data_IF_348339326867
#
_entry.id   IF_348339326867
#
_cell.length_a   1.000
_cell.length_b   1.000
_cell.length_c   1.000
_cell.angle_alpha   90.00
_cell.angle_beta   90.00
_cell.angle_gamma   90.00
#
_symmetry.space_group_name_H-M   'P 1'
#
loop_
_entity.id
_entity.type
_entity.pdbx_description
1 polymer ?
#
# COMPACT_ATOMS: atom_id res chain seq x y z
N UNK A 1 5.12 -9.57 -5.46
CA UNK A 1 5.62 -10.23 -7.36
C UNK A 1 6.62 -9.26 -7.87
N UNK A 2 7.87 -9.41 -7.40
CA UNK A 2 9.09 -9.25 -8.24
C UNK A 2 9.69 -9.80 -9.43
N UNK A 3 9.58 -9.65 -10.53
CA UNK A 3 9.98 -10.63 -11.50
C UNK A 3 11.60 -10.61 -10.84
N UNK A 4 12.20 -11.75 -10.01
CA UNK A 4 13.52 -11.77 -9.63
C UNK A 4 13.94 -13.33 -10.00
N UNK A 5 14.15 -12.93 -11.57
CA UNK A 5 15.05 -14.18 -12.32
C UNK A 5 16.79 -13.19 -12.09
N UNK A 6 17.10 -14.34 -11.12
CA UNK A 6 18.79 -14.35 -11.20
C UNK A 6 19.61 -12.65 -10.80
N UNK A 7 19.96 -12.83 -9.64
CA UNK A 7 20.80 -11.90 -8.67
C UNK A 7 22.29 -12.94 -9.09
N UNK A 8 22.87 -11.71 -9.68
CA UNK A 8 24.59 -12.54 -10.04
C UNK A 8 25.33 -12.28 -8.89
N UNK A 9 25.91 -13.60 -8.31
CA UNK A 9 26.49 -13.47 -6.94
C UNK A 9 27.82 -12.51 -7.74
N UNK A 10 28.14 -11.73 -6.66
CA UNK A 10 29.60 -11.07 -6.10
C UNK A 10 30.51 -11.97 -6.49
N UNK A 11 31.41 -11.88 -7.43
CA UNK A 11 32.74 -12.62 -7.93
C UNK A 11 33.58 -12.25 -6.36
N UNK A 12 33.95 -12.93 -5.89
CA UNK A 12 35.71 -12.82 -5.18
C UNK A 12 36.62 -12.61 -5.16
N UNK A 13 37.10 -13.01 -6.88
CA UNK A 13 38.21 -12.36 -7.66
C UNK A 13 38.06 -11.52 -8.87
N UNK A 14 38.92 -10.65 -8.72
CA UNK A 14 38.83 -9.35 -9.79
C UNK A 14 39.87 -9.61 -10.58
N UNK A 15 39.64 -10.50 -12.04
CA UNK A 15 40.84 -10.41 -13.12
C UNK A 15 41.35 -8.91 -13.73
N UNK A 16 42.96 -9.12 -12.95
CA UNK A 16 43.65 -8.17 -12.92
C UNK A 16 43.92 -7.32 -14.53
N UNK A 17 43.90 -8.65 -15.41
CA UNK A 17 44.42 -8.64 -16.79
C UNK A 17 43.21 -8.04 -17.16
N UNK A 18 42.00 -7.79 -16.93
CA UNK A 18 40.77 -6.71 -17.73
C UNK A 18 41.39 -5.34 -17.72
N UNK A 19 41.25 -4.78 -18.50
CA UNK A 19 40.43 -3.35 -18.36
C UNK A 19 39.47 -2.87 -17.28
N UNK A 20 39.66 -1.93 -16.18
CA UNK A 20 38.85 -1.54 -15.35
C UNK A 20 38.50 -0.41 -15.34
N UNK A 21 37.01 0.06 -14.88
CA UNK A 21 36.69 1.50 -14.84
C UNK A 21 35.81 1.64 -15.91
N UNK A 22 34.76 3.09 -15.71
CA UNK A 22 33.65 3.12 -16.18
C UNK A 22 33.62 3.18 -17.47
N UNK A 23 35.00 3.36 -18.20
CA UNK A 23 34.67 3.00 -19.71
C UNK A 23 35.35 2.08 -20.04
N UNK A 24 35.59 1.20 -19.30
CA UNK A 24 35.95 -0.37 -19.53
C UNK A 24 35.24 -1.36 -20.30
N UNK A 25 35.75 -1.61 -21.61
CA UNK A 25 34.21 -2.56 -22.55
C UNK A 25 34.82 -3.90 -22.59
N UNK A 26 34.26 -4.95 -22.93
CA UNK A 26 34.95 -6.16 -23.21
C UNK A 26 33.58 -6.29 -24.19
N UNK A 27 34.12 -7.44 -25.40
CA UNK A 27 33.56 -7.84 -26.79
C UNK A 27 32.99 -9.49 -26.93
N UNK A 28 31.63 -9.60 -26.01
CA UNK A 28 31.19 -11.14 -26.05
C UNK A 28 30.38 -11.17 -27.40
N UNK A 29 30.78 -12.39 -28.22
CA UNK A 29 30.03 -12.67 -29.15
C UNK A 29 28.57 -13.77 -28.61
N UNK A 30 27.30 -13.53 -29.14
CA UNK A 30 26.32 -13.99 -28.49
C UNK A 30 25.58 -14.53 -29.88
N UNK A 31 25.36 -15.67 -29.95
CA UNK A 31 24.17 -16.06 -31.15
C UNK A 31 24.87 -15.71 -32.59
N UNK A 32 26.25 -14.94 -32.57
CA UNK A 32 27.21 -14.87 -33.97
C UNK A 32 27.09 -13.31 -33.81
N UNK A 33 26.40 -12.26 -32.77
CA UNK A 33 26.45 -11.16 -32.81
C UNK A 33 27.50 -10.27 -32.08
N UNK A 34 28.12 -9.84 -31.96
CA UNK A 34 29.31 -8.81 -31.38
C UNK A 34 28.36 -7.40 -30.45
N UNK A 35 28.56 -8.36 -28.83
CA UNK A 35 27.84 -7.55 -28.09
C UNK A 35 29.00 -6.59 -27.10
N UNK A 36 28.89 -5.44 -26.48
CA UNK A 36 29.82 -4.60 -25.51
C UNK A 36 29.31 -4.80 -24.45
N UNK A 37 29.73 -5.52 -23.90
CA UNK A 37 29.55 -6.22 -22.17
C UNK A 37 30.32 -4.45 -21.28
N UNK A 38 29.74 -3.77 -20.62
CA UNK A 38 30.63 -2.91 -19.94
C UNK A 38 31.26 -3.46 -18.28
N UNK A 39 31.74 -2.90 -17.53
CA UNK A 39 32.63 -3.07 -16.54
C UNK A 39 30.97 -2.45 -15.44
N UNK A 40 31.47 -2.94 -14.65
CA UNK A 40 30.52 -2.68 -13.20
C UNK A 40 31.30 -1.86 -12.15
N UNK A 41 31.47 -0.90 -11.84
CA UNK A 41 32.35 -0.02 -10.86
C UNK A 41 31.75 -0.74 -9.09
N UNK A 42 30.76 -0.81 -8.82
CA UNK A 42 30.37 -1.23 -7.36
C UNK A 42 30.16 -2.86 -7.43
N UNK A 43 30.46 -3.39 -8.44
CA UNK A 43 30.21 -5.30 -8.38
C UNK A 43 31.60 -5.92 -8.33
N UNK A 44 32.22 -4.45 -9.27
CA UNK A 44 34.14 -5.13 -9.21
C UNK A 44 34.11 -6.59 -10.64
N UNK A 45 32.93 -6.66 -11.42
CA UNK A 45 33.22 -7.63 -12.90
C UNK A 45 32.16 -6.83 -13.78
N UNK A 46 32.65 -7.13 -14.83
CA UNK A 46 32.07 -7.27 -16.30
C UNK A 46 30.26 -7.57 -15.96
N UNK A 47 29.42 -6.28 -16.69
CA UNK A 47 28.00 -6.85 -16.49
C UNK A 47 27.55 -8.26 -17.75
N UNK A 48 27.15 -9.19 -17.19
CA UNK A 48 26.43 -10.22 -17.95
C UNK A 48 25.55 -9.38 -18.93
N UNK A 49 25.10 -9.85 -20.24
CA UNK A 49 24.63 -8.97 -21.33
C UNK A 49 23.07 -8.64 -20.73
N UNK A 50 22.53 -7.56 -21.00
CA UNK A 50 21.14 -7.53 -20.22
C UNK A 50 20.68 -7.03 -18.62
N UNK A 51 21.98 -7.26 -18.00
CA UNK A 51 21.80 -7.15 -16.86
C UNK A 51 22.48 -5.12 -16.46
N UNK A 52 21.83 -4.57 -15.16
CA UNK A 52 22.15 -3.48 -14.83
C UNK A 52 22.43 -3.75 -13.31
N UNK A 53 23.47 -2.71 -13.09
CA UNK A 53 23.64 -1.94 -11.32
C UNK A 53 22.54 -1.81 -10.93
N UNK A 54 21.77 -2.49 -9.60
CA UNK A 54 20.86 -1.40 -9.40
C UNK A 54 21.17 -1.54 -7.79
N UNK A 55 21.05 0.26 -7.44
CA UNK A 55 21.86 0.80 -6.40
C UNK A 55 20.71 0.34 -5.38
N UNK A 56 19.54 0.14 -5.30
CA UNK A 56 18.34 -0.27 -4.51
C UNK A 56 18.75 -1.65 -3.69
N UNK A 57 19.45 -2.73 -4.50
CA UNK A 57 19.76 -4.05 -4.21
C UNK A 57 21.15 -4.22 -4.47
N UNK A 58 21.86 -3.25 -4.08
CA UNK A 58 23.17 -2.92 -4.55
C UNK A 58 24.17 -4.23 -5.54
N UNK A 59 23.06 -4.69 -6.45
CA UNK A 59 24.24 -5.62 -6.65
C UNK A 59 23.65 -5.63 -8.39
N UNK A 60 24.45 -6.24 -8.98
CA UNK A 60 23.87 -6.48 -10.56
C UNK A 60 22.69 -7.48 -10.82
N UNK A 61 21.92 -6.56 -11.72
CA UNK A 61 20.55 -8.18 -12.08
C UNK A 61 20.38 -8.06 -13.10
N UNK A 62 20.34 -9.36 -13.69
CA UNK A 62 19.83 -10.07 -15.14
C UNK A 62 18.54 -9.48 -15.43
N UNK A 63 18.50 -8.95 -16.95
CA UNK A 63 17.24 -8.80 -17.48
C UNK A 63 16.61 -7.26 -16.49
N UNK A 64 17.41 -6.61 -16.42
CA UNK A 64 16.82 -5.01 -15.55
C UNK A 64 15.61 -4.79 -16.09
N UNK A 65 14.44 -4.87 -15.97
CA UNK A 65 13.23 -3.78 -16.14
C UNK A 65 13.24 -2.56 -15.38
N UNK A 66 12.92 -2.77 -14.53
CA UNK A 66 12.47 -1.57 -13.60
C UNK A 66 12.23 -2.13 -12.24
N UNK A 67 13.55 -1.61 -11.22
CA UNK A 67 12.80 -1.78 -9.68
C UNK A 67 11.87 -0.60 -9.43
N UNK A 68 10.75 -1.27 -9.00
CA UNK A 68 9.75 -0.39 -9.27
C UNK A 68 9.58 -0.27 -7.33
N UNK A 69 9.12 0.68 -6.75
CA UNK A 69 9.02 0.74 -5.32
C UNK A 69 7.90 1.08 -5.34
N UNK A 70 7.00 1.35 -5.63
CA UNK A 70 5.30 1.66 -6.54
C UNK A 70 4.62 0.01 -6.28
N UNK A 71 5.38 -0.94 -6.79
CA UNK A 71 4.94 -2.55 -6.72
C UNK A 71 4.61 -2.96 -4.98
N UNK A 72 5.44 -2.20 -4.30
CA UNK A 72 5.34 -2.41 -2.90
C UNK A 72 3.96 -1.67 -2.36
N UNK A 73 4.08 -0.86 -3.10
CA UNK A 73 2.70 0.49 -2.54
C UNK A 73 1.48 0.21 -2.49
N UNK A 74 1.54 -0.85 -4.15
CA UNK A 74 0.15 -0.87 -4.35
C UNK A 74 -0.14 -2.52 -3.73
N UNK A 75 0.87 -3.44 -2.84
CA UNK A 75 0.57 -4.28 -2.05
C UNK A 75 -0.34 -4.17 -0.91
N UNK A 76 0.56 -2.99 0.19
CA UNK A 76 0.05 -2.87 1.08
C UNK A 76 -0.97 -1.43 1.31
N UNK A 77 -0.53 -0.84 0.37
CA UNK A 77 -1.70 0.69 0.47
C UNK A 77 -3.55 0.29 -0.03
N UNK A 78 -3.82 -1.01 -1.25
CA UNK A 78 -5.07 -1.02 -2.00
C UNK A 78 -5.73 -2.15 -0.80
N UNK A 79 -5.05 -3.01 -0.18
CA UNK A 79 -5.68 -3.58 1.02
C UNK A 79 -6.15 -2.62 2.14
N UNK A 80 -5.35 -1.65 2.74
CA UNK A 80 -5.77 -0.88 3.80
C UNK A 80 -6.57 -0.19 3.40
N UNK A 81 -6.56 0.73 1.85
CA UNK A 81 -7.76 1.63 1.45
C UNK A 81 -8.98 0.90 1.32
N UNK A 82 -8.55 -0.16 1.11
CA UNK A 82 -10.13 -0.99 0.75
C UNK A 82 -10.64 -1.26 2.03
N UNK A 83 -10.39 -1.48 3.00
CA UNK A 83 -10.32 -1.59 4.49
C UNK A 83 -11.83 -0.24 4.75
N UNK A 84 -10.41 1.06 4.97
CA UNK A 84 -10.84 2.52 5.12
C UNK A 84 -11.90 3.26 4.42
N UNK A 85 -12.03 2.82 3.12
CA UNK A 85 -13.02 3.07 2.42
C UNK A 85 -14.40 1.85 3.10
N UNK A 86 -14.88 1.06 3.31
CA UNK A 86 -15.73 0.10 4.12
C UNK A 86 -16.09 0.67 5.35
N UNK A 87 -15.15 1.36 5.92
CA UNK A 87 -15.31 1.84 7.42
C UNK A 87 -15.69 3.25 7.34
N UNK A 88 -15.39 4.07 5.95
CA UNK A 88 -16.18 5.20 6.28
C UNK A 88 -17.45 5.38 6.28
N UNK A 89 -17.54 4.23 4.95
CA UNK A 89 -18.98 4.31 3.97
C UNK A 89 -20.23 3.28 5.30
N UNK A 90 -19.30 2.77 6.32
CA UNK A 90 -20.37 2.19 7.21
C UNK A 90 -20.62 3.28 8.36
N UNK A 91 -19.94 4.17 9.03
CA UNK A 91 -19.86 5.30 9.39
C UNK A 91 -20.90 6.60 9.14
N UNK A 92 -20.73 6.71 7.45
CA UNK A 92 -21.76 7.56 7.07
C UNK A 92 -22.92 6.74 6.57
N UNK A 93 -23.05 5.80 6.65
CA UNK A 93 -24.62 5.12 6.87
C UNK A 93 -25.03 5.47 8.17
N UNK A 94 -24.37 5.07 9.49
CA UNK A 94 -24.78 5.14 10.71
C UNK A 94 -25.44 6.72 10.88
N UNK A 95 -24.57 8.09 10.32
CA UNK A 95 -24.44 9.22 10.35
C UNK A 95 -26.19 9.69 9.98
N UNK A 96 -25.84 9.08 8.57
CA UNK A 96 -27.03 9.45 7.49
C UNK A 96 -28.59 8.72 8.20
N UNK A 97 -28.47 7.99 9.25
CA UNK A 97 -29.61 7.24 10.05
C UNK A 97 -29.41 7.40 11.22
N UNK A 98 -28.80 8.60 11.61
CA UNK A 98 -28.51 9.02 13.07
C UNK A 98 -28.71 7.91 14.45
N UNK A 99 -27.91 7.16 13.72
CA UNK A 99 -27.38 5.60 15.06
C UNK A 99 -25.91 5.85 15.14
N UNK A 100 -25.93 5.01 16.49
CA UNK A 100 -24.46 4.92 17.15
C UNK A 100 -24.08 3.89 16.72
N UNK A 101 -22.96 3.51 16.86
CA UNK A 101 -21.98 1.61 16.58
C UNK A 101 -22.65 0.82 17.83
N UNK A 102 -22.87 1.57 19.33
CA UNK A 102 -22.87 1.10 20.41
C UNK A 102 -24.94 0.34 19.75
N UNK A 103 -25.80 1.34 19.59
CA UNK A 103 -26.80 1.17 18.87
C UNK A 103 -27.46 0.25 18.24
N UNK A 104 -26.33 -0.04 17.10
CA UNK A 104 -25.85 -0.93 16.08
C UNK A 104 -25.69 -2.22 16.07
N UNK A 105 -24.62 -2.37 17.27
CA UNK A 105 -23.96 -3.14 17.65
C UNK A 105 -24.51 -4.44 18.48
N UNK A 106 -25.63 -3.49 19.22
CA UNK A 106 -26.83 -4.50 20.45
C UNK A 106 -28.00 -4.39 19.72
N UNK A 107 -28.42 -4.03 18.62
CA UNK A 107 -29.61 -4.15 18.08
C UNK A 107 -30.87 -3.87 18.20
N UNK A 108 -30.51 -2.56 18.98
CA UNK A 108 -31.72 -1.75 19.64
C UNK A 108 -32.59 -1.19 18.80
N UNK A 109 -32.16 -0.78 17.44
CA UNK A 109 -33.17 -0.28 16.93
C UNK A 109 -32.95 -0.89 15.38
N UNK A 110 -33.23 -2.38 15.20
CA UNK A 110 -33.05 -2.99 14.13
C UNK A 110 -34.26 -3.36 13.43
N UNK A 111 -35.74 -2.63 13.73
CA UNK A 111 -36.67 -3.01 13.00
C UNK A 111 -37.21 -1.20 12.77
N UNK A 112 -37.11 -0.53 13.62
CA UNK A 112 -37.23 1.66 13.47
C UNK A 112 -36.66 1.79 14.62
N UNK A 113 -36.10 2.61 13.60
CA UNK A 113 -35.17 3.58 14.59
C UNK A 113 -35.87 5.56 14.73
N UNK A 114 -35.88 5.62 16.08
CA UNK A 114 -37.07 6.54 16.52
C UNK A 114 -36.33 8.04 16.24
N UNK A 115 -34.87 7.97 15.95
CA UNK A 115 -34.25 9.02 16.04
C UNK A 115 -33.67 9.42 14.31
N UNK A 116 -34.07 8.63 13.73
CA UNK A 116 -34.21 8.82 11.82
C UNK A 116 -35.15 9.93 11.49
N UNK A 117 -34.66 11.21 11.63
CA UNK A 117 -35.63 12.49 11.11
C UNK A 117 -35.47 12.66 9.50
N UNK A 118 -34.31 11.39 8.39
CA UNK A 118 -34.05 11.97 7.30
C UNK A 118 -32.66 11.85 6.96
N UNK A 119 -32.25 11.70 6.22
CA UNK A 119 -31.01 11.36 5.99
C UNK A 119 -29.89 13.28 5.88
N UNK A 120 -30.63 13.89 5.21
CA UNK A 120 -30.05 15.64 5.46
C UNK A 120 -30.22 15.89 6.38
N UNK A 121 -30.77 15.90 7.39
CA UNK A 121 -31.40 16.40 8.20
C UNK A 121 -30.62 15.26 9.71
N UNK A 122 -30.60 14.15 9.64
CA UNK A 122 -29.85 13.63 10.43
C UNK A 122 -27.97 14.29 10.06
N UNK A 123 -27.38 14.35 8.92
CA UNK A 123 -26.14 14.50 8.59
C UNK A 123 -26.20 16.27 9.15
N UNK A 124 -26.88 17.25 9.00
CA UNK A 124 -27.07 18.61 9.43
C UNK A 124 -26.99 18.81 10.66
N UNK A 125 -27.63 18.07 11.38
CA UNK A 125 -27.59 17.53 12.74
C UNK A 125 -26.22 17.70 12.89
N UNK A 126 -25.94 16.02 13.17
CA UNK A 126 -24.09 15.66 13.12
C UNK A 126 -23.22 16.83 12.63
N UNK A 127 -23.18 17.17 11.71
CA UNK A 127 -22.53 18.71 11.86
C UNK A 127 -22.59 19.82 12.42
N UNK A 128 -23.71 20.36 12.48
CA UNK A 128 -23.86 21.76 12.53
C UNK A 128 -24.02 21.94 14.34
N UNK A 129 -25.11 20.78 14.51
CA UNK A 129 -25.29 21.02 16.37
C UNK A 129 -24.40 20.50 17.39
N UNK A 130 -23.96 22.23 17.96
CA UNK A 130 -23.13 22.07 19.24
C UNK A 130 -23.26 20.79 20.19
N UNK A 131 -22.18 19.84 20.42
CA UNK A 131 -22.38 18.51 21.31
C UNK A 131 -22.92 19.38 22.35
N UNK A 132 -23.93 19.24 23.23
CA UNK A 132 -24.70 19.37 24.57
C UNK A 132 -24.31 18.42 25.35
N UNK A 133 -23.85 18.74 26.53
CA UNK A 133 -23.55 17.80 27.36
C UNK A 133 -24.86 17.14 28.41
N UNK A 134 -25.44 18.59 28.61
CA UNK A 134 -26.95 18.40 29.24
C UNK A 134 -27.18 17.07 29.88
N UNK A 135 -27.26 16.43 30.38
CA UNK A 135 -27.83 15.44 30.86
C UNK A 135 -29.45 15.27 30.93
N UNK A 136 -29.91 14.12 29.53
CA UNK A 136 -30.90 13.98 29.95
C UNK A 136 -32.04 14.43 31.24
N UNK A 137 -33.32 15.45 31.01
CA UNK A 137 -34.38 15.10 31.74
C UNK A 137 -34.85 13.89 31.94
N UNK A 138 -34.73 13.13 32.73
CA UNK A 138 -35.86 12.14 32.28
C UNK A 138 -37.17 11.87 33.17
N UNK A 139 -37.89 12.56 32.38
CA UNK A 139 -39.68 12.91 32.65
C UNK A 139 -40.38 11.24 33.41
N UNK A 140 -39.63 10.69 32.63
CA UNK A 140 -40.83 9.39 33.69
C UNK A 140 -39.65 7.59 33.31
N UNK A 141 -40.26 7.35 34.41
CA UNK A 141 -39.63 5.67 34.25
C UNK A 141 -40.72 4.87 34.28
N UNK A 142 -40.16 4.59 32.96
CA UNK A 142 -41.53 3.47 32.74
C UNK A 142 -41.51 2.32 32.88
N UNK A 143 -42.28 1.71 33.98
CA UNK A 143 -41.72 -0.06 34.16
C UNK A 143 -42.39 -0.80 33.63
N UNK A 144 -41.00 -1.67 32.93
CA UNK A 144 -41.57 -2.36 31.76
C UNK A 144 -42.05 -4.13 32.77
N UNK A 145 -43.41 -3.97 32.29
CA UNK A 145 -43.67 -5.19 33.97
C UNK A 145 -43.65 -6.46 32.64
N UNK A 146 -42.98 -7.49 32.89
CA UNK A 146 -42.74 -8.48 32.35
C UNK A 146 -43.96 -9.07 31.69
#
# INVERSE_FOLDING_TARGET
>A
MVFFLYRIPKKNYVDLSLPKGRTAFTTVKINGTIVKGYWCVHCNHFKEPRSKHCYVCNNCVTRFDHHCVCSLYIIYTIPASLLLINLFFYHLKMILSNRTTYEDIQGMYAQDNPFDEGKFSNLKKFLLTPVNKRQVEWTEIVKVTL
#
